data_IF_942728618992
#
_entry.id   IF_942728618992
#
_cell.length_a   1.000
_cell.length_b   1.000
_cell.length_c   1.000
_cell.angle_alpha   90.00
_cell.angle_beta   90.00
_cell.angle_gamma   90.00
#
_symmetry.space_group_name_H-M   'P 1'
#
loop_
_entity.id
_entity.type
_entity.pdbx_description
1 polymer ?
#
# COMPACT_ATOMS: atom_id res chain seq x y z
N UNK A 1 28.68 0.31 22.96
CA UNK A 1 27.30 -0.62 23.01
C UNK A 1 26.82 -1.18 22.88
N UNK A 2 26.86 -2.89 23.08
CA UNK A 2 27.25 -4.27 22.67
C UNK A 2 25.70 -4.43 22.19
N UNK A 3 25.29 -4.29 20.90
CA UNK A 3 24.49 -4.78 20.54
C UNK A 3 24.65 -6.13 19.25
N UNK A 4 24.21 -7.16 19.34
CA UNK A 4 25.05 -8.22 18.44
C UNK A 4 25.03 -7.60 16.88
N UNK A 5 25.82 -7.97 16.18
CA UNK A 5 25.66 -7.56 14.44
C UNK A 5 24.24 -8.18 14.15
N UNK A 6 24.47 -9.40 14.53
CA UNK A 6 23.01 -10.24 14.08
C UNK A 6 21.62 -10.08 13.95
N UNK A 7 21.62 -8.98 15.64
CA UNK A 7 20.29 -8.67 16.46
C UNK A 7 19.74 -6.96 15.39
N UNK A 8 20.93 -6.48 15.29
CA UNK A 8 20.63 -5.10 14.56
C UNK A 8 20.08 -5.30 13.22
N UNK A 9 20.56 -5.99 12.47
CA UNK A 9 19.99 -6.98 10.84
C UNK A 9 18.90 -7.09 11.30
N UNK A 10 18.75 -8.32 11.95
CA UNK A 10 17.27 -8.99 12.05
C UNK A 10 16.34 -7.76 12.20
N UNK A 11 16.34 -6.89 13.48
CA UNK A 11 15.51 -5.55 13.88
C UNK A 11 15.76 -4.68 12.29
N UNK A 12 16.50 -4.31 11.70
CA UNK A 12 16.33 -3.63 9.99
C UNK A 12 15.39 -4.34 9.31
N UNK A 13 15.70 -5.60 8.89
CA UNK A 13 14.77 -6.74 8.09
C UNK A 13 13.03 -6.22 8.92
N UNK A 14 12.85 -6.71 9.82
CA UNK A 14 11.25 -6.08 10.52
C UNK A 14 11.09 -4.80 10.42
N UNK A 15 11.87 -3.82 10.65
CA UNK A 15 11.57 -2.14 10.29
C UNK A 15 11.23 -2.03 8.49
N UNK A 16 11.89 -2.76 7.65
CA UNK A 16 11.62 -2.41 6.36
C UNK A 16 10.83 -3.30 5.80
N UNK A 17 10.56 -4.31 6.61
CA UNK A 17 9.30 -5.23 6.04
C UNK A 17 8.24 -4.21 6.53
N UNK A 18 7.76 -3.56 7.91
CA UNK A 18 6.98 -2.93 8.34
C UNK A 18 6.17 -1.40 7.46
N UNK A 19 7.76 -0.93 6.87
CA UNK A 19 7.72 0.17 5.54
C UNK A 19 6.83 -0.19 4.78
N UNK A 20 7.61 -1.56 4.00
CA UNK A 20 6.64 -2.40 2.85
C UNK A 20 5.21 -2.52 2.76
N UNK A 21 5.11 -3.35 4.42
CA UNK A 21 3.61 -3.47 4.36
C UNK A 21 2.55 -2.43 4.17
N UNK A 22 2.86 -1.56 4.83
CA UNK A 22 2.27 -0.41 5.38
C UNK A 22 2.24 0.98 3.85
N UNK A 23 3.27 0.72 2.44
CA UNK A 23 3.50 1.47 2.30
C UNK A 23 2.24 0.96 0.55
N UNK A 24 2.06 -0.28 0.62
CA UNK A 24 1.89 -0.71 -0.21
C UNK A 24 0.31 -0.39 -0.91
N UNK A 25 -0.72 -0.53 0.89
CA UNK A 25 -2.06 0.26 0.35
C UNK A 25 -2.14 1.57 0.09
N UNK A 26 -1.13 2.02 0.53
CA UNK A 26 -1.55 4.10 0.36
C UNK A 26 -1.20 3.94 -0.98
N UNK A 27 0.00 3.38 -1.81
CA UNK A 27 -0.06 3.50 -3.68
C UNK A 27 -1.43 3.02 -4.20
N UNK A 28 -2.04 2.01 -3.49
CA UNK A 28 -3.26 1.73 -4.34
C UNK A 28 -4.28 2.76 -4.29
N UNK A 29 -4.22 3.32 -2.88
CA UNK A 29 -5.34 4.11 -2.26
C UNK A 29 -5.04 5.37 -3.18
N UNK A 30 -3.53 6.28 -3.84
CA UNK A 30 -3.08 6.95 -4.32
C UNK A 30 -3.89 6.90 -5.56
N UNK A 31 -3.46 5.47 -6.10
CA UNK A 31 -4.00 5.13 -8.08
C UNK A 31 -5.97 5.68 -7.91
N UNK A 32 -6.35 4.74 -7.10
CA UNK A 32 -7.60 4.75 -7.05
C UNK A 32 -8.22 6.58 -6.78
N UNK A 33 -7.47 7.07 -6.48
CA UNK A 33 -8.44 8.46 -6.18
C UNK A 33 -8.68 9.74 -7.29
N UNK A 34 -8.83 9.36 -8.36
CA UNK A 34 -8.55 9.73 -9.85
C UNK A 34 -10.29 9.24 -9.98
N UNK A 35 -10.31 7.78 -9.85
CA UNK A 35 -11.93 6.98 -9.83
C UNK A 35 -12.56 7.61 -9.22
N UNK A 36 -12.38 7.34 -8.19
CA UNK A 36 -13.02 7.56 -6.56
C UNK A 36 -13.70 9.51 -6.99
N UNK A 37 -12.88 10.18 -7.07
CA UNK A 37 -13.21 11.57 -7.22
C UNK A 37 -14.14 11.85 -8.81
N UNK A 38 -13.58 10.92 -9.75
CA UNK A 38 -14.55 11.34 -10.69
C UNK A 38 -16.24 10.56 -10.44
N UNK A 39 -16.34 9.26 -9.45
CA UNK A 39 -17.55 8.92 -9.38
C UNK A 39 -18.44 9.69 -8.09
N UNK A 40 -17.78 10.90 -7.34
CA UNK A 40 -18.25 11.75 -6.46
C UNK A 40 -18.20 12.83 -6.93
N UNK A 41 -18.30 13.01 -8.36
CA UNK A 41 -18.50 14.37 -9.04
C UNK A 41 -17.52 15.96 -8.23
N UNK A 42 -16.45 15.15 -7.69
CA UNK A 42 -15.61 16.31 -7.19
C UNK A 42 -15.09 17.38 -8.04
N UNK A 43 -15.47 18.70 -7.97
CA UNK A 43 -14.53 19.97 -8.75
C UNK A 43 -13.50 19.83 -9.00
N UNK A 44 -13.15 20.24 -10.15
CA UNK A 44 -12.03 20.23 -10.99
C UNK A 44 -11.00 20.82 -10.55
N UNK A 45 -10.89 21.61 -9.67
CA UNK A 45 -10.04 22.82 -9.34
C UNK A 45 -9.36 22.06 -8.09
N UNK A 46 -10.20 21.57 -7.26
CA UNK A 46 -9.92 20.72 -6.01
C UNK A 46 -9.50 18.76 -6.16
N UNK A 47 -9.91 18.33 -7.05
CA UNK A 47 -9.35 17.20 -8.12
C UNK A 47 -7.84 17.11 -8.25
N UNK A 48 -7.49 18.52 -8.75
CA UNK A 48 -6.64 18.88 -9.43
C UNK A 48 -5.19 18.67 -8.72
N UNK A 49 -5.41 19.52 -7.76
CA UNK A 49 -4.49 19.61 -6.28
C UNK A 49 -4.33 18.20 -5.41
N UNK A 50 -5.60 17.41 -5.24
CA UNK A 50 -5.55 16.12 -4.55
C UNK A 50 -4.18 14.82 -5.88
N UNK A 51 -4.59 15.16 -7.05
CA UNK A 51 -4.12 14.92 -7.48
C UNK A 51 -2.55 14.70 -7.93
N UNK A 52 -2.35 15.77 -7.79
CA UNK A 52 -0.59 16.47 -7.33
C UNK A 52 -0.12 16.45 -6.55
N UNK A 53 -0.72 16.15 -5.60
CA UNK A 53 -0.19 15.68 -4.24
C UNK A 53 -0.26 13.73 -4.08
N UNK A 54 -1.28 13.26 -4.49
CA UNK A 54 -1.19 11.44 -4.81
C UNK A 54 0.04 11.34 -5.45
N UNK A 55 0.13 12.02 -7.08
CA UNK A 55 1.69 11.93 -7.93
C UNK A 55 2.84 11.98 -6.92
N UNK A 56 3.12 13.03 -6.54
CA UNK A 56 4.20 13.18 -5.66
C UNK A 56 4.45 11.93 -4.59
N UNK A 57 3.45 11.90 -3.83
CA UNK A 57 3.31 10.43 -2.54
C UNK A 57 3.34 9.58 -3.31
N UNK A 58 3.10 8.96 -4.25
CA UNK A 58 3.29 7.34 -5.31
C UNK A 58 5.08 7.86 -5.43
N UNK A 59 5.28 8.50 -5.83
CA UNK A 59 6.69 8.71 -6.62
C UNK A 59 7.94 8.21 -5.26
N UNK A 60 7.29 9.24 -3.95
CA UNK A 60 7.62 9.47 -2.89
C UNK A 60 7.79 7.41 -2.17
N UNK A 61 6.88 7.50 -2.36
CA UNK A 61 6.48 5.66 -1.42
C UNK A 61 7.06 4.36 -2.78
N UNK A 62 7.50 5.29 -4.07
CA UNK A 62 7.96 4.14 -4.97
C UNK A 62 9.66 4.21 -4.08
N UNK A 63 9.88 5.28 -4.31
CA UNK A 63 10.96 5.87 -3.57
C UNK A 63 11.56 4.99 -2.29
N UNK A 64 10.66 4.47 -1.48
CA UNK A 64 10.64 4.19 0.09
C UNK A 64 10.86 2.75 -0.01
N UNK A 65 9.88 2.32 -1.07
CA UNK A 65 9.83 0.72 -1.56
C UNK A 65 11.01 0.31 -1.95
N UNK A 66 11.95 0.97 -2.96
CA UNK A 66 13.11 0.80 -3.67
C UNK A 66 14.12 1.38 -2.48
N UNK A 67 14.27 1.59 -1.22
CA UNK A 67 15.42 2.07 -0.51
C UNK A 67 15.27 0.76 0.92
N UNK A 68 13.70 0.19 0.80
CA UNK A 68 13.85 -0.67 2.08
C UNK A 68 14.45 -2.24 1.50
N UNK A 69 15.16 -2.00 0.70
CA UNK A 69 15.53 -3.54 0.14
C UNK A 69 14.96 -4.56 -0.16
N UNK A 70 15.94 -5.26 -1.38
CA UNK A 70 15.24 -6.93 -2.03
C UNK A 70 14.64 -7.97 -0.74
N UNK A 71 14.81 -7.62 0.52
CA UNK A 71 14.47 -8.94 0.96
C UNK A 71 13.21 -8.46 1.61
N UNK A 72 13.00 -7.06 2.29
CA UNK A 72 11.60 -6.89 2.66
C UNK A 72 11.32 -6.58 1.82
N UNK A 73 11.57 -6.41 0.69
CA UNK A 73 10.13 -6.27 -0.97
C UNK A 73 9.67 -7.81 -0.82
N UNK A 74 10.42 -9.11 -0.94
CA UNK A 74 9.80 -9.84 -1.17
C UNK A 74 8.76 -10.48 0.01
N UNK A 75 9.23 -10.37 1.33
CA UNK A 75 8.52 -10.60 2.23
C UNK A 75 7.09 -9.80 2.43
N UNK A 76 7.38 -8.44 1.66
CA UNK A 76 6.13 -7.64 1.56
C UNK A 76 5.08 -8.19 0.60
N UNK A 77 5.71 -8.39 -0.72
CA UNK A 77 5.01 -8.64 -2.21
C UNK A 77 4.10 -10.43 -1.44
N UNK A 78 4.73 -11.10 -0.68
CA UNK A 78 4.37 -12.37 -0.28
C UNK A 78 3.16 -12.41 0.89
N UNK A 79 3.13 -11.30 1.51
CA UNK A 79 2.20 -10.77 2.57
C UNK A 79 1.03 -10.25 2.03
N UNK A 80 1.62 -9.45 0.54
CA UNK A 80 0.33 -8.43 0.30
C UNK A 80 -0.27 -9.38 -0.85
N UNK A 81 0.02 -10.48 -1.67
CA UNK A 81 -0.69 -11.48 -2.33
C UNK A 81 -1.34 -12.49 -1.30
N UNK A 82 -1.12 -13.15 -0.31
CA UNK A 82 -1.68 -13.58 0.67
C UNK A 82 -3.18 -13.06 1.15
N UNK A 83 -3.19 -11.47 1.72
CA UNK A 83 -3.93 -11.12 1.75
C UNK A 83 -5.12 -10.79 0.81
N UNK A 84 -4.81 -10.40 -0.28
CA UNK A 84 -5.58 -10.28 -1.70
C UNK A 84 -6.41 -11.78 -1.68
N UNK A 85 -5.54 -13.01 -1.39
CA UNK A 85 -6.14 -14.17 -1.26
C UNK A 85 -6.94 -14.55 -0.80
N UNK A 86 -6.55 -14.11 0.39
CA UNK A 86 -7.63 -13.53 1.66
C UNK A 86 -8.82 -13.27 1.32
N UNK A 87 -8.58 -12.06 0.80
CA UNK A 87 -9.54 -10.81 0.50
C UNK A 87 -11.01 -12.10 -0.36
N UNK A 88 -10.44 -12.36 -1.54
CA UNK A 88 -10.78 -12.82 -2.58
C UNK A 88 -11.49 -14.40 -2.08
N UNK A 89 -11.28 -15.00 -1.13
CA UNK A 89 -12.11 -15.98 -0.27
C UNK A 89 -13.14 -15.34 0.43
N UNK A 90 -13.19 -14.37 1.29
CA UNK A 90 -14.43 -13.81 2.09
C UNK A 90 -15.13 -12.77 1.09
N UNK A 91 -14.62 -11.92 -0.14
CA UNK A 91 -15.26 -11.17 -0.45
C UNK A 91 -16.71 -11.36 -1.29
N UNK A 92 -17.03 -13.06 -1.32
CA UNK A 92 -18.10 -13.24 -1.73
C UNK A 92 -19.29 -12.89 -0.85
N UNK A 93 -19.39 -13.14 0.25
CA UNK A 93 -19.68 -12.67 1.72
C UNK A 93 -20.49 -11.07 1.60
N UNK A 94 -19.59 -9.90 1.31
CA UNK A 94 -19.65 -8.92 1.20
C UNK A 94 -20.43 -8.80 -0.26
N UNK A 95 -20.10 -8.63 -0.89
CA UNK A 95 -19.96 -8.24 -2.65
C UNK A 95 -21.41 -8.73 -3.38
N UNK A 96 -21.80 -10.12 -2.56
CA UNK A 96 -23.16 -10.74 -3.44
C UNK A 96 -23.95 -9.98 -2.59
N UNK A 97 -24.07 -9.79 -0.79
CA UNK A 97 -25.24 -9.71 -0.02
C UNK A 97 -25.58 -8.27 -0.08
N UNK A 98 -24.68 -7.31 -0.24
CA UNK A 98 -25.32 -5.95 -0.90
C UNK A 98 -25.91 -5.95 -2.30
N UNK A 99 -26.40 -6.96 -2.82
CA UNK A 99 -27.40 -6.65 -4.12
C UNK A 99 -28.55 -7.18 -3.77
N UNK A 100 -28.93 -6.18 -2.91
CA UNK A 100 -30.49 -5.98 -3.23
C UNK A 100 -31.05 -5.36 -4.52
N UNK A 101 -31.05 -6.55 -5.41
CA UNK A 101 -31.95 -7.09 -6.49
C UNK A 101 -33.38 -6.84 -6.43
#
# INVERSE_FOLDING_TARGET
>A
MTISPSLNKQFNVLVNLAVVTNIIPYILSMAALVIIQKLAKVEAGKARMANVIALIGAIYSFYALYSSGQEAMLYGAMVTFLGWTLYGLVSPRFELTDRHI
#
